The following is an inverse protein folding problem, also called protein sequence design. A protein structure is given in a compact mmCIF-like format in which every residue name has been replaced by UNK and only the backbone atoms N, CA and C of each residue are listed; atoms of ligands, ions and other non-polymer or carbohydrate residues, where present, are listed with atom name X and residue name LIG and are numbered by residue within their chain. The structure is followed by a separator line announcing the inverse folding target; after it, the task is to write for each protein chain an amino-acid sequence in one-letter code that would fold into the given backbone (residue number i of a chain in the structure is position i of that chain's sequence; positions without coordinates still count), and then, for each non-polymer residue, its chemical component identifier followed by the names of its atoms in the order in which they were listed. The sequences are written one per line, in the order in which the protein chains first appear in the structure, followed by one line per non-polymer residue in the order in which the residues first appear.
data_IF_300235076616
#
_entry.id   IF_300235076616
#
_cell.length_a   1.000
_cell.length_b   1.000
_cell.length_c   1.000
_cell.angle_alpha   90.00
_cell.angle_beta   90.00
_cell.angle_gamma   90.00
#
_symmetry.space_group_name_H-M   'P 1'
#
loop_
_entity.id
_entity.type
_entity.pdbx_description
1 polymer ?
#
# COMPACT_ATOMS: atom_id res chain seq x y z
N UNK A 1 28.85 -81.82 10.12
CA UNK A 1 28.09 -81.16 9.47
C UNK A 1 28.46 -79.52 9.03
N UNK A 2 28.64 -78.84 8.29
CA UNK A 2 29.16 -77.95 7.54
C UNK A 2 27.98 -76.65 7.78
N UNK A 3 28.85 -75.67 7.70
CA UNK A 3 27.98 -74.13 8.10
C UNK A 3 28.72 -72.79 8.04
N UNK A 4 29.00 -72.30 7.31
CA UNK A 4 29.78 -70.88 6.89
C UNK A 4 28.56 -69.83 7.30
N UNK A 5 29.12 -68.52 7.67
CA UNK A 5 28.30 -67.40 7.88
C UNK A 5 28.82 -66.76 8.60
N UNK A 6 28.93 -65.36 8.15
CA UNK A 6 28.59 -63.96 8.34
C UNK A 6 29.73 -62.65 8.43
N UNK A 7 30.08 -62.10 7.42
CA UNK A 7 30.84 -60.44 7.89
C UNK A 7 29.91 -59.49 7.79
N UNK A 8 30.65 -58.42 8.91
CA UNK A 8 30.19 -57.37 9.34
C UNK A 8 29.29 -56.72 8.49
N UNK A 9 28.71 -55.38 9.23
CA UNK A 9 29.29 -54.17 9.28
C UNK A 9 28.51 -53.17 10.71
N UNK A 10 29.03 -52.29 11.20
CA UNK A 10 28.51 -50.95 11.89
C UNK A 10 28.11 -50.19 10.68
N UNK A 11 27.34 -49.38 10.61
CA UNK A 11 26.75 -48.43 11.18
C UNK A 11 25.35 -47.43 10.68
N UNK A 12 24.49 -47.87 12.05
CA UNK A 12 22.88 -47.04 12.30
C UNK A 12 23.31 -46.03 13.10
N UNK A 13 24.06 -44.66 12.61
CA UNK A 13 23.31 -43.50 12.96
C UNK A 13 23.12 -42.56 12.12
N UNK A 14 21.63 -42.48 11.52
CA UNK A 14 21.56 -41.49 10.48
C UNK A 14 21.84 -40.54 11.13
N UNK A 15 22.04 -39.12 10.46
CA UNK A 15 22.14 -38.23 10.45
C UNK A 15 20.54 -37.25 10.92
N UNK A 16 20.74 -36.69 12.23
CA UNK A 16 19.52 -35.89 12.53
C UNK A 16 19.13 -35.41 11.03
N UNK A 17 17.94 -35.67 10.03
CA UNK A 17 17.85 -34.45 9.50
C UNK A 17 17.15 -33.57 9.74
N UNK A 18 17.94 -32.48 8.76
CA UNK A 18 17.42 -30.88 9.31
C UNK A 18 15.99 -30.81 9.27
N UNK A 19 15.92 -30.71 10.20
CA UNK A 19 14.08 -29.43 10.10
C UNK A 19 14.77 -28.16 10.10
N UNK A 20 15.50 -27.77 9.40
CA UNK A 20 15.50 -26.71 8.75
C UNK A 20 13.76 -26.01 7.91
N UNK A 21 13.29 -25.81 9.39
CA UNK A 21 12.10 -24.94 9.10
C UNK A 21 11.92 -23.93 7.76
N UNK A 22 11.35 -24.18 6.78
CA UNK A 22 10.90 -23.28 5.95
C UNK A 22 10.15 -22.23 6.63
N UNK A 23 10.82 -21.54 7.48
CA UNK A 23 9.97 -20.08 7.65
C UNK A 23 10.43 -19.43 6.21
N UNK A 24 8.85 -19.50 5.58
CA UNK A 24 8.46 -19.06 4.62
C UNK A 24 8.11 -18.01 4.98
N UNK A 25 9.21 -16.63 4.88
CA UNK A 25 9.28 -15.54 4.51
C UNK A 25 8.29 -15.07 3.95
N UNK A 26 6.76 -15.14 4.99
CA UNK A 26 5.61 -14.07 4.31
C UNK A 26 6.00 -12.85 3.83
N UNK A 27 6.53 -12.63 3.27
CA UNK A 27 6.79 -11.23 2.58
C UNK A 27 5.29 -10.68 2.43
N UNK A 28 5.13 -9.75 3.60
CA UNK A 28 3.88 -9.03 3.84
C UNK A 28 3.80 -8.02 2.94
N UNK A 29 2.73 -8.01 1.63
CA UNK A 29 2.94 -7.02 0.80
C UNK A 29 2.45 -5.83 1.09
N UNK A 30 3.02 -5.04 2.19
CA UNK A 30 2.86 -3.47 2.91
C UNK A 30 3.31 -3.07 1.73
N UNK A 31 2.59 -1.95 1.36
CA UNK A 31 2.29 -0.24 0.96
C UNK A 31 2.51 0.33 1.79
N UNK A 32 3.24 1.36 1.57
CA UNK A 32 3.62 2.92 2.41
C UNK A 32 2.51 3.87 1.55
N UNK A 33 1.64 4.41 2.24
CA UNK A 33 0.75 5.57 1.20
C UNK A 33 1.37 6.96 2.31
N UNK A 34 1.17 8.12 1.85
CA UNK A 34 1.36 9.44 2.60
C UNK A 34 0.33 10.04 2.44
N UNK A 35 -0.37 10.50 4.25
CA UNK A 35 -1.44 10.76 3.94
C UNK A 35 -0.89 12.39 4.41
N UNK A 36 -1.40 13.08 3.34
CA UNK A 36 -1.65 14.55 3.33
C UNK A 36 -3.37 15.01 3.36
N UNK A 37 -3.77 15.89 4.01
CA UNK A 37 -4.54 16.37 4.11
C UNK A 37 -4.87 18.05 3.65
N UNK A 38 -5.77 18.22 2.83
CA UNK A 38 -5.56 19.49 2.55
C UNK A 38 -5.76 20.99 3.70
N UNK A 39 -6.75 20.49 4.85
CA UNK A 39 -6.95 21.16 5.73
C UNK A 39 -5.88 20.95 7.04
N UNK A 40 -5.13 19.85 7.79
CA UNK A 40 -4.43 20.00 8.42
C UNK A 40 -2.85 19.21 7.92
N UNK A 41 -2.58 19.32 6.63
CA UNK A 41 -1.28 19.30 6.18
C UNK A 41 -0.96 17.62 6.38
N UNK A 42 0.22 17.54 6.50
CA UNK A 42 0.98 16.21 6.24
C UNK A 42 0.55 15.97 7.95
N UNK A 43 0.28 14.62 7.96
CA UNK A 43 0.15 14.17 8.92
C UNK A 43 0.91 13.30 9.86
N UNK A 44 2.16 13.36 9.74
CA UNK A 44 3.17 12.73 10.48
C UNK A 44 2.88 12.25 11.99
N UNK A 45 3.29 11.41 12.58
CA UNK A 45 3.31 11.16 13.77
C UNK A 45 1.64 11.12 14.38
N UNK A 46 1.06 10.69 13.76
CA UNK A 46 -0.68 10.84 14.16
C UNK A 46 -1.10 9.01 14.44
N UNK A 47 -1.78 8.91 15.11
CA UNK A 47 -2.53 7.17 15.11
C UNK A 47 -3.42 7.22 14.45
N UNK A 48 -3.76 6.12 13.82
CA UNK A 48 -4.63 5.56 12.44
C UNK A 48 -5.15 4.40 13.20
N UNK A 49 -6.27 4.37 12.65
CA UNK A 49 -7.05 2.62 12.31
C UNK A 49 -7.17 2.59 11.21
N UNK A 50 -6.50 1.74 10.17
CA UNK A 50 -6.99 0.86 9.39
C UNK A 50 -8.10 -0.38 9.18
N UNK A 51 -9.20 -0.56 8.53
CA UNK A 51 -10.37 -1.06 7.93
C UNK A 51 -10.32 -1.40 7.05
N UNK A 52 -9.78 -3.02 6.87
CA UNK A 52 -9.70 -3.27 5.16
C UNK A 52 -11.10 -3.89 4.84
N UNK A 53 -11.38 -4.47 3.51
CA UNK A 53 -12.70 -4.30 3.25
C UNK A 53 -13.01 -5.97 3.32
N UNK A 54 -11.55 -6.99 4.17
CA UNK A 54 -12.61 -8.08 4.49
C UNK A 54 -12.66 -7.91 5.79
N UNK A 55 -12.85 -7.05 6.22
CA UNK A 55 -13.14 -6.71 8.08
C UNK A 55 -11.98 -6.68 8.96
N UNK A 56 -10.73 -6.96 8.76
CA UNK A 56 -9.71 -6.52 9.37
C UNK A 56 -9.64 -5.52 9.66
N UNK A 57 -9.19 -4.90 10.80
CA UNK A 57 -7.96 -3.84 11.25
C UNK A 57 -7.07 -3.84 11.65
N UNK A 58 -6.61 -2.83 11.74
CA UNK A 58 -5.11 -2.80 12.20
C UNK A 58 -5.02 -1.48 12.92
N UNK A 59 -4.53 -1.32 13.56
CA UNK A 59 -4.13 0.30 14.38
C UNK A 59 -2.41 0.53 14.20
N UNK A 60 -1.49 1.50 14.02
CA UNK A 60 -0.33 2.32 13.70
C UNK A 60 -0.37 3.86 14.25
N UNK A 61 1.12 3.86 13.63
CA UNK A 61 1.00 5.35 13.79
C UNK A 61 2.07 6.43 12.68
N UNK A 62 1.51 7.00 11.99
CA UNK A 62 2.28 7.67 10.25
C UNK A 62 3.97 7.67 11.02
N UNK A 63 5.07 7.85 10.06
CA UNK A 63 6.21 8.40 10.41
C UNK A 63 6.60 9.77 10.10
N UNK A 64 7.68 10.05 9.97
CA UNK A 64 8.03 11.61 10.40
C UNK A 64 7.43 12.38 8.80
N UNK A 65 7.11 11.26 7.70
CA UNK A 65 7.03 11.45 6.09
C UNK A 65 5.73 11.77 6.08
N UNK A 66 4.69 11.21 7.15
CA UNK A 66 3.21 11.00 7.36
C UNK A 66 2.87 10.15 6.67
N UNK A 67 3.88 9.05 6.71
CA UNK A 67 3.53 7.39 5.81
C UNK A 67 2.96 6.63 6.94
N UNK A 68 1.86 5.78 6.23
CA UNK A 68 0.92 4.91 7.06
C UNK A 68 1.49 3.45 6.17
N UNK A 69 1.76 2.19 6.75
CA UNK A 69 2.03 1.48 6.22
C UNK A 69 0.61 0.40 6.36
N UNK A 70 0.45 0.26 5.21
CA UNK A 70 -0.69 -1.12 4.96
C UNK A 70 -1.22 -2.02 4.41
N UNK A 71 -1.84 -3.35 4.40
CA UNK A 71 -1.60 -4.58 3.60
C UNK A 71 -2.37 -4.56 2.40
N UNK A 72 -1.33 -4.53 1.72
CA UNK A 72 -1.77 -4.25 -0.01
C UNK A 72 -2.90 -5.66 -0.82
N UNK A 73 -2.66 -6.96 0.08
CA UNK A 73 -2.87 -7.73 0.34
C UNK A 73 -4.60 -8.27 0.69
N UNK A 74 -4.71 -7.72 1.23
CA UNK A 74 -6.48 -7.27 1.71
C UNK A 74 -7.39 -6.42 1.14
N UNK A 75 -7.24 -5.86 0.28
CA UNK A 75 -7.84 -5.18 -1.17
C UNK A 75 -7.37 -4.73 -1.81
N UNK A 76 -8.32 -3.40 -2.46
CA UNK A 76 -8.08 -2.31 -3.44
C UNK A 76 -8.00 -1.27 -2.73
N UNK A 77 -8.62 -1.01 -1.51
CA UNK A 77 -8.98 0.44 -0.74
C UNK A 77 -8.34 -0.02 0.84
N UNK A 78 -8.35 0.70 1.66
CA UNK A 78 -8.73 0.62 2.98
C UNK A 78 -9.45 1.90 3.80
N UNK A 79 -10.40 1.84 4.72
CA UNK A 79 -10.60 2.60 5.29
C UNK A 79 -9.69 3.04 6.16
N UNK A 80 -9.52 4.16 6.73
CA UNK A 80 -8.55 5.26 7.64
C UNK A 80 -9.01 6.03 8.21
N UNK A 81 -9.52 5.84 9.95
CA UNK A 81 -9.70 6.74 10.39
C UNK A 81 -8.73 7.02 11.32
N UNK A 82 -8.18 8.78 11.27
CA UNK A 82 -7.30 9.45 11.68
C UNK A 82 -7.36 10.09 13.15
N UNK A 83 -6.97 10.14 14.17
CA UNK A 83 -6.82 10.84 15.64
C UNK A 83 -6.02 11.88 15.46
N UNK A 84 -6.34 12.88 15.01
CA UNK A 84 -5.35 14.25 15.42
C UNK A 84 -5.95 14.77 16.95
N UNK A 85 -4.87 15.75 17.18
CA UNK A 85 -5.32 15.95 18.53
C UNK A 85 -6.69 17.18 19.03
N UNK A 86 -7.31 17.21 17.92
CA UNK A 86 -8.76 17.73 17.91
C UNK A 86 -9.58 17.07 17.23
N UNK A 87 -9.31 16.69 16.22
CA UNK A 87 -10.28 15.71 14.88
C UNK A 87 -10.11 14.76 14.98
N UNK A 88 -11.06 13.48 14.36
CA UNK A 88 -10.86 11.85 13.82
C UNK A 88 -11.62 12.54 13.03
N UNK A 89 -10.76 11.95 11.52
CA UNK A 89 -11.18 12.15 10.25
C UNK A 89 -11.12 10.82 9.51
N UNK A 90 -12.12 10.28 9.37
CA UNK A 90 -12.18 8.95 8.44
C UNK A 90 -11.98 9.12 6.71
N UNK A 91 -11.01 8.69 6.30
CA UNK A 91 -10.86 8.69 4.57
C UNK A 91 -10.70 7.17 3.80
N UNK A 92 -11.21 6.93 2.57
CA UNK A 92 -10.79 5.76 1.91
C UNK A 92 -9.90 6.14 1.19
N UNK A 93 -8.61 5.16 1.16
CA UNK A 93 -7.34 5.28 0.61
C UNK A 93 -7.39 3.97 -0.10
N UNK A 94 -7.25 4.51 -1.39
CA UNK A 94 -6.98 3.72 -2.97
C UNK A 94 -5.44 2.88 -2.92
N UNK A 95 -5.36 1.79 -2.89
CA UNK A 95 -4.09 1.14 -2.85
C UNK A 95 -4.03 0.92 -4.31
N UNK A 96 -3.22 1.97 -4.77
CA UNK A 96 -2.59 1.53 -6.30
C UNK A 96 -2.07 -0.08 -6.74
N UNK A 97 -2.42 -0.71 -7.62
CA UNK A 97 -1.58 -1.73 -8.03
C UNK A 97 -1.08 -1.58 -9.43
N UNK A 98 -1.75 -0.91 -10.10
CA UNK A 98 -1.59 -0.24 -11.52
C UNK A 98 -0.52 0.83 -11.05
N UNK A 99 0.55 0.90 -12.30
CA UNK A 99 1.33 2.04 -12.77
C UNK A 99 0.18 3.40 -12.84
N UNK A 100 1.46 4.72 -12.48
CA UNK A 100 1.07 6.08 -11.94
C UNK A 100 0.83 6.58 -13.55
N UNK A 101 0.85 6.21 -14.43
CA UNK A 101 0.67 6.61 -16.03
C UNK A 101 -0.34 5.83 -16.68
N UNK A 102 -1.24 5.12 -15.50
CA UNK A 102 -2.48 4.61 -16.13
C UNK A 102 -3.96 5.30 -15.44
N UNK A 103 -4.57 5.45 -15.98
CA UNK A 103 -5.94 5.96 -15.46
C UNK A 103 -6.38 5.63 -14.08
N UNK A 104 -6.28 3.92 -14.11
CA UNK A 104 -6.99 3.69 -12.86
C UNK A 104 -5.55 3.88 -11.81
N UNK A 105 -4.46 3.75 -12.00
CA UNK A 105 -3.38 3.70 -10.90
C UNK A 105 -3.13 5.67 -10.74
N UNK A 106 -2.93 6.24 -11.33
CA UNK A 106 -3.17 8.04 -11.46
C UNK A 106 -4.38 8.30 -10.67
N UNK A 107 -5.02 7.58 -10.78
CA UNK A 107 -6.28 7.78 -10.02
C UNK A 107 -6.49 7.80 -8.17
N UNK A 108 -6.04 6.36 -8.07
CA UNK A 108 -6.06 5.91 -6.95
C UNK A 108 -4.79 6.99 -5.98
N UNK A 109 -3.85 7.52 -7.06
CA UNK A 109 -3.10 8.40 -6.15
C UNK A 109 -3.12 9.63 -6.04
N UNK A 110 -4.18 10.38 -7.07
CA UNK A 110 -5.00 11.55 -6.79
C UNK A 110 -5.69 11.65 -5.74
N UNK A 111 -6.73 10.66 -5.59
CA UNK A 111 -7.73 10.25 -4.25
C UNK A 111 -6.73 10.59 -2.89
N UNK A 112 -5.32 9.81 -3.40
CA UNK A 112 -4.64 9.72 -1.82
C UNK A 112 -4.04 10.67 -1.22
N UNK A 113 -3.91 11.67 -2.26
CA UNK A 113 -3.28 13.28 -2.17
C UNK A 113 -4.42 14.36 -2.19
N UNK A 114 -5.81 13.69 -1.97
CA UNK A 114 -6.42 15.20 -1.38
C UNK A 114 -6.94 15.67 -2.72
N UNK A 115 -6.52 15.00 -4.02
CA UNK A 115 -7.39 16.04 -5.02
C UNK A 115 -8.96 15.56 -5.81
N UNK A 116 -9.27 14.85 -5.02
CA UNK A 116 -10.78 14.36 -5.25
C UNK A 116 -11.81 14.40 -3.73
N UNK A 117 -12.63 15.49 -4.48
CA UNK A 117 -13.41 15.70 -3.16
C UNK A 117 -14.69 14.71 -2.85
N UNK A 118 -14.57 13.65 -3.00
CA UNK A 118 -15.33 12.60 -3.67
C UNK A 118 -15.76 11.46 -1.67
N UNK A 119 -16.53 11.50 -0.88
CA UNK A 119 -16.45 10.72 0.07
C UNK A 119 -17.78 9.58 -0.10
N UNK A 120 -17.25 8.14 0.04
CA UNK A 120 -16.18 7.63 -0.47
C UNK A 120 -16.12 7.62 -1.98
N UNK A 121 -14.61 8.23 -1.92
CA UNK A 121 -14.26 8.23 -3.60
C UNK A 121 -14.42 7.02 -4.40
N UNK A 122 -15.11 6.78 -5.44
CA UNK A 122 -14.98 5.85 -6.58
C UNK A 122 -13.69 4.94 -6.34
N UNK A 123 -13.84 3.52 -6.66
CA UNK A 123 -12.66 2.55 -6.99
C UNK A 123 -11.71 3.05 -8.60
N UNK A 124 -12.95 3.29 -9.49
CA UNK A 124 -12.23 3.76 -11.03
C UNK A 124 -13.05 5.02 -11.13
N UNK A 125 -12.38 6.09 -11.68
CA UNK A 125 -12.69 7.44 -12.39
C UNK A 125 -13.90 7.49 -13.03
N UNK A 126 -14.34 8.51 -13.55
CA UNK A 126 -15.18 8.56 -14.88
C UNK A 126 -13.84 9.52 -15.56
N UNK A 127 -13.98 9.05 -16.94
CA UNK A 127 -13.02 10.20 -17.38
C UNK A 127 -12.88 11.71 -17.55
N UNK A 128 -14.19 12.28 -16.92
CA UNK A 128 -14.53 13.44 -16.71
C UNK A 128 -13.83 14.52 -15.02
N UNK A 129 -13.80 13.30 -13.67
CA UNK A 129 -13.53 13.25 -12.85
C UNK A 129 -11.76 13.39 -12.75
N UNK A 130 -11.45 12.38 -13.44
CA UNK A 130 -9.83 11.70 -13.93
C UNK A 130 -9.60 13.35 -14.54
N UNK A 131 -9.97 13.46 -15.64
CA UNK A 131 -9.41 14.88 -16.25
C UNK A 131 -9.38 16.53 -15.07
N UNK A 132 -10.25 16.38 -14.66
CA UNK A 132 -10.42 17.48 -13.51
C UNK A 132 -9.60 17.32 -12.01
N UNK A 133 -9.61 16.34 -11.48
CA UNK A 133 -8.25 16.02 -10.48
C UNK A 133 -6.79 15.77 -10.91
N UNK A 134 -6.57 15.84 -12.13
CA UNK A 134 -5.39 16.04 -12.81
C UNK A 134 -5.32 17.41 -13.13
N UNK A 135 -6.41 18.09 -13.69
CA UNK A 135 -5.87 19.46 -13.58
C UNK A 135 -5.59 20.59 -12.14
N UNK A 136 -6.09 20.05 -11.42
CA UNK A 136 -6.28 20.37 -9.92
C UNK A 136 -4.68 20.13 -9.56
N UNK A 137 -4.23 19.20 -9.64
CA UNK A 137 -2.84 18.54 -9.35
C UNK A 137 -1.44 19.22 -10.12
N UNK A 138 -2.28 19.47 -11.46
CA UNK A 138 -0.87 20.24 -12.02
C UNK A 138 -0.97 21.28 -11.79
N UNK A 139 -2.04 22.36 -11.61
CA UNK A 139 -2.28 23.41 -11.05
C UNK A 139 -0.86 23.59 -9.79
N UNK A 140 -1.71 22.94 -8.37
CA UNK A 140 -0.77 22.73 -7.11
C UNK A 140 0.70 22.97 -7.78
N UNK A 141 1.78 21.64 -8.56
CA UNK A 141 2.94 20.99 -9.49
C UNK A 141 3.35 22.10 -10.34
N UNK A 142 2.59 23.44 -10.42
CA UNK A 142 3.44 24.33 -11.46
C UNK A 142 3.51 23.48 -13.13
N UNK A 143 3.09 22.56 -13.04
CA UNK A 143 2.42 21.80 -14.31
C UNK A 143 1.45 22.88 -15.54
N UNK A 144 1.81 22.87 -17.13
CA UNK A 144 0.66 22.88 -17.66
C UNK A 144 -0.82 22.23 -17.18
N UNK A 145 -2.06 22.85 -17.16
CA UNK A 145 -3.11 22.32 -16.67
C UNK A 145 -3.84 22.30 -17.81
N UNK A 146 -3.37 21.04 -18.53
CA UNK A 146 -4.16 20.00 -19.66
C UNK A 146 -5.34 18.99 -19.09
N UNK A 147 -5.09 18.30 -18.22
CA UNK A 147 -5.72 17.54 -17.63
C UNK A 147 -5.11 16.64 -18.34
N UNK A 148 -4.24 15.99 -18.57
CA UNK A 148 -3.94 15.08 -19.45
C UNK A 148 -2.71 14.16 -18.75
N UNK A 149 -2.86 13.08 -18.73
CA UNK A 149 -1.99 12.29 -17.87
C UNK A 149 -0.65 11.62 -19.13
N UNK A 150 0.16 12.89 -19.08
CA UNK A 150 1.53 12.74 -19.93
C UNK A 150 2.43 12.63 -19.08
N UNK A 151 3.65 12.19 -19.82
CA UNK A 151 4.70 11.15 -19.36
C UNK A 151 5.01 12.33 -18.09
N UNK A 152 4.86 13.85 -18.23
CA UNK A 152 5.33 14.90 -17.26
C UNK A 152 4.12 14.78 -15.62
N UNK A 153 3.64 14.43 -16.07
CA UNK A 153 2.41 14.68 -15.22
C UNK A 153 2.24 12.94 -14.41
N UNK A 154 2.62 12.13 -14.80
CA UNK A 154 3.01 10.80 -14.63
C UNK A 154 3.94 10.83 -13.66
N UNK A 155 5.03 11.27 -14.19
CA UNK A 155 6.21 11.65 -13.35
C UNK A 155 6.36 11.91 -11.97
N UNK A 156 5.21 13.23 -12.15
CA UNK A 156 5.47 14.02 -11.07
C UNK A 156 4.82 13.15 -10.02
N UNK A 157 3.47 12.90 -10.04
CA UNK A 157 2.38 12.19 -9.55
C UNK A 157 3.12 10.63 -9.01
N UNK A 158 4.60 10.09 -9.34
CA UNK A 158 5.13 9.28 -8.83
C UNK A 158 5.84 9.57 -7.53
N UNK A 159 6.41 10.94 -8.03
CA UNK A 159 7.31 11.29 -6.88
C UNK A 159 5.96 11.40 -5.71
N UNK A 160 5.20 12.48 -5.59
CA UNK A 160 4.61 13.05 -4.77
C UNK A 160 3.55 12.03 -3.52
N UNK A 161 3.73 10.80 -4.58
CA UNK A 161 2.66 9.48 -4.02
C UNK A 161 3.43 8.20 -3.65
N UNK A 162 4.80 7.89 -4.04
CA UNK A 162 5.35 6.88 -3.78
C UNK A 162 6.53 7.11 -2.30
#
# INVERSE_FOLDING_TARGET
MEGEGGRKPTPTGRPLEARRGQEAEVVLAYRSIVLDDPELGLLAHTSYLVRYANGRHEEGVTDERGRLRVRSDCGDYVDVAVRARVATRARRVLLPRAAADTPRGAWARLVNLGFVELDPPPLEPTPEALREALRRFQTREGLRRSGALDLQTAARLRQAAD
#
